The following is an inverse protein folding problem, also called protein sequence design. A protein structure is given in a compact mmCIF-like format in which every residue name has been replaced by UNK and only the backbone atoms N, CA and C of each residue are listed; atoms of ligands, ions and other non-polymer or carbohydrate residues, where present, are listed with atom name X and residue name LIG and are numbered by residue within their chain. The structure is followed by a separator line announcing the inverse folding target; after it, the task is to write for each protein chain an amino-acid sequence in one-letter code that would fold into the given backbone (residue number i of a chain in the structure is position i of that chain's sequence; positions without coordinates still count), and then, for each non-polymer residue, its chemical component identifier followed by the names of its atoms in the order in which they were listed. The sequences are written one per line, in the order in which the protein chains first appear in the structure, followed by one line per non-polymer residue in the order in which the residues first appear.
data_IF_873861939726
#
_entry.id   IF_873861939726
#
_cell.length_a   1.000
_cell.length_b   1.000
_cell.length_c   1.000
_cell.angle_alpha   90.00
_cell.angle_beta   90.00
_cell.angle_gamma   90.00
#
_symmetry.space_group_name_H-M   'P 1'
#
loop_
_entity.id
_entity.type
_entity.pdbx_description
1 polymer ?
#
# COMPACT_ATOMS: atom_id res chain seq x y z
N UNK A 1 -16.01 2.98 17.82
CA UNK A 1 -14.90 4.10 17.48
C UNK A 1 -14.00 4.10 16.36
N UNK A 2 -14.58 5.86 15.69
CA UNK A 2 -13.33 5.65 14.48
C UNK A 2 -12.17 5.29 14.30
N UNK A 3 -11.18 4.97 13.67
CA UNK A 3 -10.02 4.47 12.86
C UNK A 3 -9.47 5.69 11.67
N UNK A 4 -8.66 6.73 12.23
CA UNK A 4 -8.02 7.62 11.95
C UNK A 4 -7.28 6.97 10.77
N UNK A 5 -7.41 6.76 9.26
CA UNK A 5 -5.79 6.55 8.64
C UNK A 5 -5.60 7.65 7.12
N UNK A 6 -4.74 7.95 7.46
CA UNK A 6 -3.79 8.26 6.40
C UNK A 6 -3.61 7.54 5.35
N UNK A 7 -4.22 8.28 4.31
CA UNK A 7 -3.49 7.57 2.53
C UNK A 7 -2.37 8.45 1.87
N UNK A 8 -1.25 8.25 1.77
CA UNK A 8 -0.15 9.03 1.24
C UNK A 8 -0.02 8.35 -0.46
N UNK A 9 -0.42 9.05 -0.88
CA UNK A 9 -0.31 8.59 -2.28
C UNK A 9 0.79 9.25 -3.09
N UNK A 10 1.87 8.15 -3.53
CA UNK A 10 2.91 8.67 -4.30
C UNK A 10 2.73 8.09 -5.84
N UNK A 11 1.97 8.38 -6.65
CA UNK A 11 1.80 7.71 -7.63
C UNK A 11 1.54 6.29 -8.36
N UNK A 12 2.09 5.68 -9.34
CA UNK A 12 1.95 4.38 -9.99
C UNK A 12 0.67 4.14 -10.45
N UNK A 13 0.51 2.85 -11.25
CA UNK A 13 -0.49 2.45 -11.69
C UNK A 13 -2.07 2.61 -11.44
N UNK A 14 -2.34 2.25 -9.81
CA UNK A 14 -3.27 2.78 -9.07
C UNK A 14 -4.01 3.87 -9.43
N UNK A 15 -3.16 4.89 -9.37
CA UNK A 15 -3.69 5.96 -9.75
C UNK A 15 -3.92 6.91 -11.27
N UNK A 16 -3.03 5.94 -12.07
CA UNK A 16 -2.29 6.58 -13.33
C UNK A 16 -3.80 5.59 -13.99
N UNK A 17 -4.08 5.98 -15.67
CA UNK A 17 -4.96 5.79 -17.21
C UNK A 17 -4.48 5.37 -18.06
N UNK A 18 -4.45 4.50 -18.08
CA UNK A 18 -4.43 4.06 -19.92
C UNK A 18 -4.83 4.84 -20.86
N UNK A 19 -4.03 5.45 -21.86
CA UNK A 19 -4.63 6.08 -23.08
C UNK A 19 -4.70 4.57 -24.09
N UNK A 20 -5.28 5.55 -25.09
CA UNK A 20 -5.90 4.51 -26.55
C UNK A 20 -4.29 3.90 -27.41
N UNK A 21 -3.27 3.96 -26.72
CA UNK A 21 -2.19 3.22 -26.85
C UNK A 21 -1.92 2.14 -26.26
N UNK A 22 -2.68 2.14 -25.05
CA UNK A 22 -2.18 1.54 -23.58
C UNK A 22 -1.36 1.87 -23.27
N UNK A 23 -0.68 2.84 -23.67
CA UNK A 23 0.45 3.45 -21.94
C UNK A 23 0.16 4.05 -20.92
N UNK A 24 0.52 3.66 -19.70
CA UNK A 24 0.20 4.18 -18.33
C UNK A 24 0.54 5.89 -18.75
N UNK A 25 0.03 6.68 -18.22
CA UNK A 25 -0.29 8.16 -17.94
C UNK A 25 -0.32 8.14 -16.67
N UNK A 26 -0.01 9.67 -15.77
CA UNK A 26 -0.76 10.37 -15.09
C UNK A 26 -1.84 11.03 -14.96
N UNK A 27 -2.67 10.98 -14.10
CA UNK A 27 -3.81 11.76 -14.18
C UNK A 27 -3.47 13.21 -13.49
N UNK A 28 -4.46 14.07 -13.73
CA UNK A 28 -4.08 15.39 -13.10
C UNK A 28 -4.96 14.72 -11.67
N UNK A 29 -6.17 14.44 -11.47
CA UNK A 29 -6.85 13.78 -10.25
C UNK A 29 -6.29 12.75 -10.14
N UNK A 30 -5.94 12.03 -8.96
CA UNK A 30 -5.84 10.61 -8.20
C UNK A 30 -7.46 10.28 -8.29
N UNK A 31 -7.23 9.39 -8.42
CA UNK A 31 -8.72 8.39 -8.98
C UNK A 31 -9.17 7.53 -6.74
N UNK A 32 -8.01 7.59 -6.69
CA UNK A 32 -8.20 6.82 -5.03
C UNK A 32 -8.82 8.02 -4.02
N UNK A 33 -8.29 9.11 -4.20
CA UNK A 33 -8.73 10.42 -3.63
C UNK A 33 -10.31 10.77 -3.79
N UNK A 34 -10.50 9.91 -4.67
CA UNK A 34 -12.26 10.17 -5.12
C UNK A 34 -13.41 9.07 -4.33
N UNK A 35 -12.53 7.99 -3.52
CA UNK A 35 -13.37 6.82 -3.34
C UNK A 35 -14.33 6.72 -2.23
N UNK A 36 -14.95 7.16 -2.40
CA UNK A 36 -16.32 7.69 -1.12
C UNK A 36 -16.75 6.40 -0.25
N UNK A 37 -16.44 5.60 -0.54
CA UNK A 37 -17.04 4.34 0.19
C UNK A 37 -16.88 3.68 1.41
N UNK A 38 -17.80 4.08 2.33
CA UNK A 38 -17.71 4.15 3.38
C UNK A 38 -16.99 2.81 4.09
N UNK A 39 -15.95 2.38 4.42
CA UNK A 39 -15.58 1.35 5.13
C UNK A 39 -15.75 1.48 6.50
N UNK A 40 -16.91 0.84 7.15
CA UNK A 40 -17.39 1.29 8.40
C UNK A 40 -16.33 1.42 9.55
N UNK A 41 -16.54 2.35 10.38
CA UNK A 41 -15.37 2.04 11.62
C UNK A 41 -14.29 3.10 10.80
N UNK A 42 -14.19 3.07 9.59
CA UNK A 42 -12.56 3.95 8.97
C UNK A 42 -12.97 5.70 8.45
N UNK A 43 -11.92 6.47 8.96
CA UNK A 43 -12.09 7.80 8.54
C UNK A 43 -10.64 7.59 7.94
N UNK A 44 -10.71 8.36 6.17
CA UNK A 44 -9.57 8.40 5.39
C UNK A 44 -8.97 10.07 5.35
N UNK A 45 -7.80 9.72 5.83
CA UNK A 45 -7.55 11.85 5.13
C UNK A 45 -6.68 11.49 3.85
N UNK A 46 -6.85 12.16 2.63
CA UNK A 46 -6.20 11.44 1.44
C UNK A 46 -4.98 12.98 1.46
N UNK A 47 -3.81 12.42 0.71
CA UNK A 47 -2.50 13.31 0.54
C UNK A 47 -2.15 12.98 -0.44
N UNK A 48 -1.91 13.90 -1.72
CA UNK A 48 -1.22 13.70 -3.23
C UNK A 48 -0.18 13.98 -2.60
N UNK A 49 0.94 13.19 -2.02
CA UNK A 49 2.18 13.33 -1.37
C UNK A 49 3.30 13.34 -2.59
N UNK A 50 3.19 12.77 -3.52
CA UNK A 50 3.96 12.42 -4.86
C UNK A 50 2.81 12.13 -5.77
N UNK A 51 3.37 12.21 -7.18
CA UNK A 51 2.40 11.45 -8.51
C UNK A 51 3.63 11.62 -9.49
N UNK A 52 4.34 10.15 -9.18
CA UNK A 52 5.64 9.77 -10.13
C UNK A 52 4.84 7.99 -10.25
N UNK A 53 5.58 7.64 -11.82
CA UNK A 53 6.06 6.13 -11.67
C UNK A 53 6.81 5.78 -10.66
N UNK A 54 6.80 4.65 -10.45
CA UNK A 54 7.65 3.80 -9.48
C UNK A 54 8.81 3.83 -9.96
N UNK A 55 9.15 3.29 -10.94
CA UNK A 55 10.84 3.67 -11.67
C UNK A 55 11.96 4.76 -11.36
N UNK A 56 10.88 5.95 -11.37
CA UNK A 56 11.42 7.16 -10.78
C UNK A 56 11.24 7.65 -9.43
N UNK A 57 11.31 6.26 -8.38
CA UNK A 57 11.00 6.62 -6.78
C UNK A 57 12.77 6.33 -6.55
N UNK A 58 13.24 7.18 -5.98
CA UNK A 58 14.64 7.32 -5.67
C UNK A 58 14.33 7.35 -3.82
N UNK A 59 15.87 7.02 -3.22
CA UNK A 59 15.92 6.66 -2.49
C UNK A 59 15.56 8.26 -1.30
N UNK A 60 16.15 9.45 -2.15
CA UNK A 60 15.65 10.37 -1.51
C UNK A 60 13.93 10.89 -1.29
N UNK A 61 13.33 10.38 -2.30
CA UNK A 61 12.10 9.99 -2.14
C UNK A 61 11.10 9.16 -1.24
N UNK A 62 12.10 8.14 -1.32
CA UNK A 62 11.85 7.55 0.00
C UNK A 62 12.28 7.68 1.41
N UNK A 63 13.35 8.71 1.77
CA UNK A 63 13.84 9.22 2.47
C UNK A 63 12.59 10.47 3.37
N UNK A 64 11.88 11.37 1.77
CA UNK A 64 10.65 12.87 2.72
C UNK A 64 9.46 11.41 2.71
N UNK A 65 9.55 10.11 1.91
CA UNK A 65 8.26 9.70 3.09
C UNK A 65 8.62 9.25 4.16
N UNK A 66 9.26 8.50 4.56
CA UNK A 66 9.75 8.14 6.08
C UNK A 66 9.41 9.53 6.78
N UNK A 67 10.26 10.62 6.31
CA UNK A 67 9.51 11.85 7.20
C UNK A 67 8.17 12.41 7.51
N UNK A 68 7.58 12.30 6.64
CA UNK A 68 6.49 12.15 6.41
C UNK A 68 5.91 11.51 7.34
N UNK A 69 5.70 10.28 7.22
CA UNK A 69 5.37 9.05 8.29
C UNK A 69 5.02 9.38 9.29
N UNK A 70 6.61 9.77 9.65
CA UNK A 70 7.33 10.22 11.30
C UNK A 70 6.37 11.64 11.87
N UNK A 71 6.29 12.59 10.66
CA UNK A 71 5.79 13.44 11.45
C UNK A 71 4.38 13.30 11.74
N UNK A 72 3.35 12.27 10.89
CA UNK A 72 1.64 12.31 11.07
C UNK A 72 1.33 11.14 11.89
N UNK A 73 2.28 10.39 12.32
CA UNK A 73 2.21 8.99 12.87
C UNK A 73 1.35 9.45 14.53
N UNK A 74 1.45 10.03 14.67
CA UNK A 74 0.52 10.73 16.48
C UNK A 74 -0.40 11.32 16.04
N UNK A 75 -0.95 11.54 15.03
CA UNK A 75 -2.32 11.93 14.56
C UNK A 75 -3.63 10.87 13.93
N UNK A 76 -2.93 9.91 13.38
CA UNK A 76 -3.65 8.67 13.00
C UNK A 76 -3.37 7.46 13.91
N UNK A 77 -3.89 6.65 13.37
CA UNK A 77 -4.09 5.31 14.08
C UNK A 77 -3.17 3.76 12.78
N UNK A 78 -3.07 4.58 11.62
CA UNK A 78 -2.44 3.62 10.59
C UNK A 78 -1.97 4.65 9.66
N UNK A 79 -1.01 3.60 8.76
CA UNK A 79 -0.97 4.88 7.13
C UNK A 79 -0.65 3.98 6.21
N UNK A 80 -1.47 4.15 5.25
CA UNK A 80 -2.00 3.20 3.83
C UNK A 80 -0.68 4.26 2.82
N UNK A 81 -0.12 3.43 1.94
CA UNK A 81 0.55 4.37 0.78
C UNK A 81 0.24 3.62 -0.14
N UNK A 82 -0.25 4.50 -1.38
CA UNK A 82 -0.63 3.85 -2.70
C UNK A 82 0.84 4.18 -3.39
N UNK A 83 1.27 3.11 -3.92
CA UNK A 83 2.80 3.27 -4.86
C UNK A 83 2.63 2.37 -5.72
N UNK A 84 3.47 2.89 -7.26
CA UNK A 84 3.67 2.26 -8.19
C UNK A 84 4.24 0.10 -8.05
N UNK A 85 3.89 -0.73 -8.94
CA UNK A 85 4.70 -1.50 -8.38
C UNK A 85 5.19 -2.53 -8.77
N UNK A 86 6.17 -1.52 -9.71
CA UNK A 86 7.52 -2.20 -10.06
C UNK A 86 8.48 -2.15 -8.97
N UNK A 87 9.09 -0.84 -8.26
CA UNK A 87 9.82 -0.87 -7.20
C UNK A 87 8.86 -0.58 -5.98
N UNK A 88 7.94 -1.06 -5.88
CA UNK A 88 6.64 -0.82 -4.56
C UNK A 88 7.36 -2.06 -3.09
N UNK A 89 8.36 -3.26 -3.87
CA UNK A 89 9.24 -3.64 -2.78
C UNK A 89 10.34 -3.36 -2.31
N UNK A 90 11.24 -2.41 -3.17
CA UNK A 90 12.09 -1.34 -2.94
C UNK A 90 12.12 -0.55 -1.54
N UNK A 91 10.55 0.28 -2.28
CA UNK A 91 10.74 1.33 -1.27
C UNK A 91 9.65 0.67 0.36
N UNK A 92 9.42 -0.29 -0.01
CA UNK A 92 8.37 -1.18 1.66
C UNK A 92 9.47 -1.32 2.22
N UNK A 93 11.10 -2.34 1.73
CA UNK A 93 12.27 -2.72 2.54
C UNK A 93 12.65 -1.34 2.89
N UNK A 94 12.65 -0.34 1.89
CA UNK A 94 13.68 0.47 3.04
C UNK A 94 13.04 1.56 4.04
N UNK A 95 11.57 1.50 3.55
CA UNK A 95 10.82 2.04 5.15
C UNK A 95 11.08 1.02 6.48
N UNK A 96 11.08 -0.09 5.95
CA UNK A 96 11.03 -1.78 7.03
C UNK A 96 12.36 -1.16 8.03
N UNK A 97 13.50 -1.35 7.12
CA UNK A 97 14.30 -0.62 7.79
C UNK A 97 14.82 0.57 8.86
N UNK A 98 13.82 1.02 8.40
CA UNK A 98 13.73 2.48 9.80
C UNK A 98 13.23 2.73 11.04
N UNK A 99 13.10 3.66 12.26
CA UNK A 99 12.34 3.41 12.87
C UNK A 99 11.30 3.82 12.63
N UNK A 100 10.30 2.96 12.92
CA UNK A 100 8.65 2.96 12.33
C UNK A 100 8.13 3.43 13.70
N UNK A 101 6.82 4.45 13.67
CA UNK A 101 6.17 4.32 14.66
C UNK A 101 5.08 3.22 15.19
N UNK A 102 4.76 2.99 16.35
CA UNK A 102 3.58 2.35 16.49
C UNK A 102 2.24 2.06 16.04
N UNK A 103 1.79 2.49 14.91
CA UNK A 103 0.98 2.27 14.17
C UNK A 103 1.38 1.05 13.15
N UNK A 104 0.43 0.88 12.68
CA UNK A 104 0.66 -0.15 11.08
C UNK A 104 0.60 0.80 9.98
N UNK A 105 1.74 0.44 9.39
CA UNK A 105 2.18 0.90 8.19
C UNK A 105 1.87 -0.21 6.66
N UNK A 106 1.01 0.38 5.90
CA UNK A 106 0.97 -0.63 5.08
C UNK A 106 0.93 0.02 3.62
N UNK A 107 1.72 -0.34 2.16
CA UNK A 107 1.81 -0.04 0.81
C UNK A 107 1.08 -1.07 0.36
N UNK A 108 0.42 -0.59 -0.52
CA UNK A 108 -0.33 -1.24 -2.05
C UNK A 108 -0.14 -0.93 -3.46
N UNK A 109 -0.63 -1.52 -4.38
CA UNK A 109 -0.58 -0.92 -5.49
C UNK A 109 -1.56 -1.27 -6.66
N UNK A 110 -1.54 -1.32 -7.55
CA UNK A 110 -2.34 -2.17 -8.87
C UNK A 110 -1.52 -2.49 -9.72
N UNK A 111 -1.96 -3.69 -10.33
CA UNK A 111 -1.12 -4.21 -11.39
C UNK A 111 -1.90 -3.66 -13.05
N UNK A 112 -3.60 -2.75 -13.13
CA UNK A 112 -4.50 -2.68 -14.08
C UNK A 112 -4.01 -0.81 -13.66
N UNK A 113 -4.47 -0.11 -14.50
CA UNK A 113 -4.77 1.30 -14.62
C UNK A 113 -6.16 1.05 -14.17
N UNK A 114 -6.41 2.52 -13.43
CA UNK A 114 -7.62 2.94 -12.71
C UNK A 114 -8.98 2.97 -13.99
N UNK A 115 -8.78 2.79 -15.19
CA UNK A 115 -9.70 3.09 -15.97
C UNK A 115 -9.84 1.67 -16.79
N UNK A 116 -9.17 0.81 -16.39
CA UNK A 116 -9.09 -0.48 -16.95
C UNK A 116 -10.51 -1.21 -16.71
N UNK A 117 -10.93 -2.34 -17.70
CA UNK A 117 -11.87 -3.07 -16.82
C UNK A 117 -11.62 -4.25 -16.07
N UNK A 118 -12.18 -4.02 -14.65
CA UNK A 118 -11.46 -5.36 -13.61
C UNK A 118 -10.13 -4.58 -13.20
N UNK A 119 -9.78 -3.33 -13.25
CA UNK A 119 -9.06 -2.52 -12.38
C UNK A 119 -9.05 -3.37 -10.94
N UNK A 120 -7.68 -3.58 -10.27
CA UNK A 120 -7.59 -3.87 -9.12
C UNK A 120 -6.89 -2.80 -8.16
N UNK A 121 -7.25 -1.65 -8.25
CA UNK A 121 -6.76 -0.73 -7.76
C UNK A 121 -7.89 -0.13 -6.53
N UNK A 122 -9.10 -0.05 -6.81
CA UNK A 122 -10.15 0.34 -5.78
C UNK A 122 -9.69 -0.80 -4.52
N UNK A 123 -9.95 -2.43 -5.27
CA UNK A 123 -10.15 -2.88 -4.12
C UNK A 123 -8.80 -3.56 -3.37
N UNK A 124 -7.60 -3.20 -3.75
CA UNK A 124 -6.48 -3.18 -3.03
C UNK A 124 -6.30 -1.86 -2.29
N UNK A 125 -7.02 -0.87 -2.18
CA UNK A 125 -6.78 0.48 -1.59
C UNK A 125 -7.48 -0.03 -0.24
N UNK A 126 -8.86 -0.67 -0.74
CA UNK A 126 -9.81 -0.89 0.85
C UNK A 126 -9.58 -1.76 1.24
N UNK A 127 -8.61 -2.24 0.85
CA UNK A 127 -8.12 -3.66 1.63
C UNK A 127 -6.89 -3.85 2.51
N UNK A 128 -5.96 -2.81 2.31
CA UNK A 128 -5.23 -1.75 2.85
C UNK A 128 -5.62 -0.81 3.84
N UNK A 129 -6.32 -0.15 3.63
CA UNK A 129 -7.01 0.45 4.74
C UNK A 129 -7.83 -0.45 5.88
N UNK A 130 -8.48 -1.53 5.57
CA UNK A 130 -8.78 -2.27 6.29
C UNK A 130 -7.58 -2.92 7.30
N UNK A 131 -6.81 -3.22 6.77
CA UNK A 131 -5.46 -3.74 7.16
C UNK A 131 -4.83 -2.91 8.20
N UNK A 132 -4.48 -1.54 7.77
CA UNK A 132 -3.91 -0.54 8.69
C UNK A 132 -4.96 0.10 10.23
N UNK A 133 -6.02 -0.45 9.64
CA UNK A 133 -6.95 -0.20 11.28
C UNK A 133 -6.86 -1.73 11.51
N UNK A 134 -6.55 -2.58 11.33
CA UNK A 134 -6.68 -3.56 12.23
C UNK A 134 -5.87 -3.52 13.33
N UNK A 135 -5.73 -3.58 14.81
CA UNK A 135 -4.97 -3.82 15.92
C UNK A 135 -4.26 -4.84 15.95
N UNK A 136 -4.05 -6.01 14.73
CA UNK A 136 -3.06 -7.11 14.86
C UNK A 136 -2.40 -6.82 13.46
N UNK A 137 -2.43 -5.82 12.92
CA UNK A 137 -1.38 -5.28 12.01
C UNK A 137 0.07 -4.25 12.92
N UNK A 138 -0.36 -4.26 14.39
CA UNK A 138 1.01 -3.31 14.38
C UNK A 138 1.99 -4.16 14.81
N UNK A 139 3.07 -3.93 15.47
CA UNK A 139 4.31 -4.57 15.24
C UNK A 139 4.73 -5.27 14.31
N UNK A 140 4.14 -5.29 13.07
CA UNK A 140 5.00 -6.72 12.20
C UNK A 140 5.38 -6.03 10.97
N UNK A 141 5.87 -4.75 11.35
CA UNK A 141 6.94 -3.95 10.38
C UNK A 141 5.63 -3.25 9.27
N UNK A 142 6.84 -2.83 8.05
CA UNK A 142 5.88 -2.32 7.08
C UNK A 142 5.65 -3.85 6.14
N UNK A 143 3.78 -3.64 6.23
CA UNK A 143 3.76 -4.45 5.46
C UNK A 143 2.93 -4.37 3.75
N UNK A 144 3.07 -4.99 2.73
CA UNK A 144 2.54 -5.20 1.31
C UNK A 144 1.15 -5.56 1.33
N UNK A 145 0.11 -5.15 1.11
CA UNK A 145 -1.24 -5.80 0.78
C UNK A 145 -1.72 -5.53 -0.51
N UNK A 146 -1.63 -6.70 -1.51
CA UNK A 146 -1.84 -6.76 -2.35
C UNK A 146 -2.81 -8.13 -2.86
N UNK A 147 -3.95 -8.54 -3.71
CA UNK A 147 -4.82 -9.29 -3.90
C UNK A 147 -5.47 -10.20 -2.85
N UNK A 148 -5.81 -9.71 -2.00
CA UNK A 148 -5.96 -10.32 -0.90
C UNK A 148 -5.01 -10.92 0.44
N UNK A 149 -3.78 -10.35 0.11
CA UNK A 149 -3.11 -10.90 0.35
C UNK A 149 -1.81 -10.17 1.20
N UNK A 150 -1.02 -10.19 3.14
CA UNK A 150 -0.51 -9.50 3.48
C UNK A 150 0.80 -9.99 3.98
N UNK A 151 1.54 -9.13 3.35
CA UNK A 151 3.26 -9.71 2.98
C UNK A 151 4.04 -8.93 4.15
N UNK A 152 4.68 -9.24 4.65
CA UNK A 152 6.40 -8.59 5.08
C UNK A 152 6.79 -7.98 4.03
N UNK A 153 7.29 -6.55 3.99
CA UNK A 153 8.19 -5.88 3.36
C UNK A 153 9.63 -6.49 2.88
N UNK A 154 10.08 -7.07 3.93
CA UNK A 154 11.21 -7.78 4.22
C UNK A 154 11.19 -9.23 3.06
N UNK A 155 10.38 -9.99 2.50
CA UNK A 155 10.04 -10.91 2.23
C UNK A 155 9.84 -11.08 0.52
N UNK A 156 8.63 -9.87 0.59
CA UNK A 156 7.61 -10.00 -0.92
C UNK A 156 8.96 -9.62 -1.50
N UNK A 157 8.33 -9.83 -2.94
CA UNK A 157 8.53 -9.53 -4.38
C UNK A 157 7.66 -9.27 -5.67
N UNK A 158 7.61 -9.18 -6.55
CA UNK A 158 6.85 -9.17 -7.80
C UNK A 158 7.52 -9.88 -8.62
N UNK A 159 6.81 -11.10 -8.89
CA UNK A 159 6.88 -12.14 -9.49
C UNK A 159 6.77 -12.63 -11.05
N UNK A 160 5.67 -11.49 -11.20
CA UNK A 160 5.12 -11.38 -12.52
C UNK A 160 4.69 -10.00 -13.24
N UNK A 161 5.05 -10.03 -14.42
CA UNK A 161 4.77 -8.42 -14.75
C UNK A 161 3.83 -8.24 -15.66
N UNK A 162 2.70 -8.81 -14.60
CA UNK A 162 0.92 -8.26 -15.30
C UNK A 162 0.06 -9.17 -14.96
N UNK A 163 0.14 -10.25 -14.12
CA UNK A 163 -0.54 -11.25 -13.36
C UNK A 163 -1.09 -9.90 -12.19
N UNK A 164 -1.95 -10.03 -11.57
CA UNK A 164 -2.41 -9.34 -10.41
C UNK A 164 -2.37 -9.63 -9.08
N UNK A 165 -1.86 -11.29 -9.04
CA UNK A 165 -1.48 -11.93 -8.12
C UNK A 165 0.42 -11.90 -8.13
N UNK A 166 0.70 -11.04 -8.29
CA UNK A 166 2.06 -11.08 -8.59
C UNK A 166 3.30 -10.79 -7.43
N UNK A 167 2.97 -10.22 -6.23
CA UNK A 167 3.39 -9.97 -5.27
C UNK A 167 3.52 -11.42 -4.58
N UNK A 168 4.25 -11.74 -3.87
CA UNK A 168 4.80 -13.34 -3.46
C UNK A 168 5.57 -13.13 -2.33
N UNK A 169 5.69 -14.02 -1.47
CA UNK A 169 6.57 -14.45 -0.40
C UNK A 169 7.41 -15.82 -0.57
N UNK A 170 8.17 -16.05 -1.78
CA UNK A 170 8.66 -17.45 -2.33
C UNK A 170 9.05 -18.60 -0.60
N UNK A 171 9.53 -17.69 0.44
CA UNK A 171 10.13 -18.77 0.98
C UNK A 171 9.24 -18.85 2.54
N UNK A 172 8.51 -17.93 2.69
CA UNK A 172 7.78 -17.70 3.97
C UNK A 172 6.14 -18.18 3.67
N UNK A 173 5.38 -17.64 2.51
CA UNK A 173 3.91 -17.27 2.28
C UNK A 173 3.69 -16.05 2.80
N UNK A 174 2.42 -15.22 3.03
CA UNK A 174 2.02 -14.19 3.36
C UNK A 174 2.12 -14.58 4.79
N UNK A 175 2.02 -12.80 5.36
CA UNK A 175 1.52 -13.31 6.70
C UNK A 175 0.02 -13.15 7.53
N UNK A 176 -0.68 -13.09 6.20
CA UNK A 176 -2.37 -13.20 6.47
C UNK A 176 -2.80 -13.20 5.00
N UNK A 177 -4.08 -13.27 5.15
CA UNK A 177 -5.11 -13.02 4.18
C UNK A 177 -6.31 -12.17 4.81
N UNK A 178 -6.85 -11.52 3.67
CA UNK A 178 -7.48 -10.66 4.24
C UNK A 178 -9.19 -11.23 3.05
N UNK A 179 -9.93 -11.33 4.28
CA UNK A 179 -11.27 -12.09 3.50
C UNK A 179 -12.67 -10.78 3.85
N UNK A 180 -13.37 -11.47 3.22
CA UNK A 180 -14.51 -10.39 2.93
C UNK A 180 -15.45 -9.91 4.30
N UNK A 181 -15.11 -10.34 5.38
CA UNK A 181 -15.57 -10.40 6.71
C UNK A 181 -14.41 -10.05 8.16
N UNK A 182 -13.22 -10.78 7.50
CA UNK A 182 -12.25 -10.78 8.84
C UNK A 182 -10.50 -10.17 7.92
N UNK A 183 -9.77 -10.40 8.90
CA UNK A 183 -8.34 -10.28 8.43
C UNK A 183 -7.56 -11.68 9.05
N UNK A 184 -7.05 -12.47 8.80
CA UNK A 184 -6.62 -13.85 9.22
C UNK A 184 -5.24 -13.80 9.27
N UNK A 185 -4.64 -13.27 10.49
CA UNK A 185 -2.96 -13.65 10.50
C UNK A 185 -2.46 -14.76 10.76
N UNK A 186 -1.80 -15.65 10.36
CA UNK A 186 -1.21 -17.27 10.34
C UNK A 186 0.03 -16.65 11.33
N UNK A 187 0.92 -15.74 10.88
CA UNK A 187 2.52 -15.89 11.45
C UNK A 187 2.36 -14.44 12.12
N UNK A 188 3.54 -13.93 12.90
CA UNK A 188 3.78 -13.09 13.14
C UNK A 188 5.51 -12.76 12.38
N UNK A 189 5.67 -11.46 11.96
CA UNK A 189 6.77 -11.04 10.93
C UNK A 189 8.44 -11.05 11.94
N UNK A 190 9.02 -11.78 11.24
CA UNK A 190 10.47 -11.85 12.23
C UNK A 190 11.03 -10.74 12.26
N UNK A 191 11.58 -10.37 13.38
CA UNK A 191 11.92 -9.14 14.08
C UNK A 191 12.98 -8.34 12.76
N UNK A 192 12.73 -6.58 12.86
CA UNK A 192 13.42 -6.10 11.52
C UNK A 192 14.79 -6.07 11.84
N UNK A 193 15.50 -5.92 10.29
CA UNK A 193 16.95 -5.68 10.63
C UNK A 193 17.37 -4.21 11.16
#
# INVERSE_FOLDING_TARGET
MFKKILALHTGGTISMAADDSGAVITNEVNPMTQITSPIEGIAVTSEDFFNLPSPQMTPRHMLALYQKIKEEAHNYDGIVITHGTDTLEETAYFLDTMELPKIAVVITGAMRSSNELGSDGVYNFLTALRVAADPKARDKGVLVVMNDEIHAAKYVTKTHTTNVSTFQTPTHGPLGLVMKKEILFFKTAEPRV
#
